data_IF_281161364111
#
_entry.id   IF_281161364111
#
_cell.length_a   1.000
_cell.length_b   1.000
_cell.length_c   1.000
_cell.angle_alpha   90.00
_cell.angle_beta   90.00
_cell.angle_gamma   90.00
#
_symmetry.space_group_name_H-M   'P 1'
#
loop_
_entity.id
_entity.type
_entity.pdbx_description
1 polymer ?
#
# COMPACT_ATOMS: atom_id res chain seq x y z
N UNK A 1 -10.79 -12.17 -26.00
CA UNK A 1 -11.51 -12.81 -25.15
C UNK A 1 -10.49 -12.79 -23.91
N UNK A 2 -9.52 -11.68 -23.57
CA UNK A 2 -8.59 -11.31 -22.34
C UNK A 2 -9.55 -10.22 -21.82
N UNK A 3 -9.64 -9.01 -22.61
CA UNK A 3 -9.94 -7.56 -22.33
C UNK A 3 -11.45 -7.95 -21.59
N UNK A 4 -12.52 -8.09 -22.11
CA UNK A 4 -13.80 -8.43 -21.23
C UNK A 4 -13.50 -9.04 -19.84
N UNK A 5 -12.50 -9.65 -19.80
CA UNK A 5 -12.03 -10.36 -17.85
C UNK A 5 -11.40 -9.28 -17.84
N UNK A 6 -10.40 -8.61 -17.94
CA UNK A 6 -9.71 -7.56 -17.40
C UNK A 6 -10.78 -6.54 -16.80
N UNK A 7 -11.59 -6.08 -17.53
CA UNK A 7 -12.63 -5.18 -17.51
C UNK A 7 -13.93 -5.51 -16.23
N UNK A 8 -13.76 -6.52 -16.15
CA UNK A 8 -15.14 -7.48 -14.98
C UNK A 8 -13.96 -7.21 -13.58
N UNK A 9 -12.74 -6.73 -13.14
CA UNK A 9 -11.76 -7.44 -12.18
C UNK A 9 -11.80 -6.00 -11.57
N UNK A 10 -11.61 -4.72 -11.97
CA UNK A 10 -11.38 -3.33 -11.54
C UNK A 10 -12.61 -2.89 -10.79
N UNK A 11 -12.00 -2.42 -9.31
CA UNK A 11 -12.87 -2.80 -8.74
C UNK A 11 -14.02 -0.76 -9.22
N UNK A 12 -12.94 0.18 -9.79
CA UNK A 12 -13.27 1.08 -9.40
C UNK A 12 -14.24 0.96 -11.34
N UNK A 13 -13.83 0.26 -12.14
CA UNK A 13 -15.36 -0.18 -13.26
C UNK A 13 -16.57 -0.82 -12.90
N UNK A 14 -16.49 -1.59 -11.65
CA UNK A 14 -17.68 -2.51 -11.32
C UNK A 14 -18.56 -1.17 -10.31
N UNK A 15 -17.92 -0.49 -10.09
CA UNK A 15 -18.35 0.62 -9.07
C UNK A 15 -19.43 1.59 -10.32
N UNK A 16 -18.69 1.76 -10.96
CA UNK A 16 -19.13 2.92 -12.15
C UNK A 16 -20.24 2.21 -13.10
N UNK A 17 -20.43 1.31 -13.36
CA UNK A 17 -21.28 0.36 -14.22
C UNK A 17 -22.72 0.07 -13.32
N UNK A 18 -22.29 -0.21 -11.81
CA UNK A 18 -23.07 0.11 -10.81
C UNK A 18 -24.11 0.89 -10.99
N UNK A 19 -23.74 2.19 -10.61
CA UNK A 19 -23.96 3.41 -10.52
C UNK A 19 -24.94 3.69 -11.68
N UNK A 20 -24.14 3.32 -13.30
CA UNK A 20 -24.85 3.48 -14.12
C UNK A 20 -25.89 2.99 -14.22
N UNK A 21 -26.08 1.66 -14.23
CA UNK A 21 -27.01 0.90 -14.64
C UNK A 21 -28.05 1.36 -12.94
N UNK A 22 -27.79 1.18 -12.18
CA UNK A 22 -28.94 1.69 -11.08
C UNK A 22 -29.64 3.29 -11.12
N UNK A 23 -28.33 3.98 -11.65
CA UNK A 23 -29.01 5.49 -12.06
C UNK A 23 -30.25 5.52 -13.57
N UNK A 24 -29.50 4.40 -14.46
CA UNK A 24 -30.58 4.74 -15.90
C UNK A 24 -31.90 3.98 -15.21
N UNK A 25 -31.88 2.97 -14.79
CA UNK A 25 -33.33 2.38 -14.66
C UNK A 25 -33.67 3.74 -13.37
N UNK A 26 -33.61 3.92 -12.43
CA UNK A 26 -34.14 5.07 -11.84
C UNK A 26 -34.43 5.94 -12.26
N UNK A 27 -34.15 6.51 -13.40
CA UNK A 27 -33.93 7.96 -14.23
C UNK A 27 -35.88 6.66 -14.86
N UNK A 28 -35.45 5.75 -15.69
CA UNK A 28 -36.52 5.54 -16.86
C UNK A 28 -37.50 5.07 -15.72
N UNK A 29 -37.38 4.48 -14.68
CA UNK A 29 -38.63 3.84 -13.50
C UNK A 29 -39.25 5.18 -13.57
N UNK A 30 -38.74 5.97 -12.83
CA UNK A 30 -39.41 7.33 -12.54
C UNK A 30 -40.31 8.16 -13.53
N UNK A 31 -39.60 8.40 -14.52
CA UNK A 31 -40.69 9.01 -15.78
C UNK A 31 -41.56 8.34 -16.22
N UNK A 32 -41.45 7.00 -16.06
CA UNK A 32 -42.59 6.29 -16.45
C UNK A 32 -43.84 6.54 -15.41
N UNK A 33 -43.22 6.38 -13.99
CA UNK A 33 -44.20 6.61 -12.81
C UNK A 33 -44.65 8.10 -12.90
N UNK A 34 -44.30 9.13 -13.23
CA UNK A 34 -44.91 10.02 -13.09
C UNK A 34 -45.51 10.30 -14.15
N UNK A 35 -45.38 9.64 -15.40
CA UNK A 35 -46.24 9.71 -16.79
C UNK A 35 -47.36 8.93 -16.25
N UNK A 36 -47.74 8.30 -15.45
CA UNK A 36 -48.93 6.91 -14.84
C UNK A 36 -49.77 7.97 -13.53
N UNK A 37 -49.09 8.79 -13.39
CA UNK A 37 -49.95 9.58 -12.17
C UNK A 37 -49.73 11.17 -12.51
N UNK A 38 -49.79 11.41 -13.32
CA UNK A 38 -50.04 13.16 -13.64
C UNK A 38 -51.40 13.71 -14.29
N UNK A 39 -52.60 12.81 -13.55
CA UNK A 39 -53.20 13.49 -13.55
C UNK A 39 -53.70 15.03 -12.46
N UNK A 40 -52.85 15.09 -12.15
CA UNK A 40 -53.06 16.65 -11.28
C UNK A 40 -51.69 17.57 -11.41
N UNK A 41 -51.73 19.04 -11.66
CA UNK A 41 -50.69 19.33 -11.95
C UNK A 41 -49.66 19.92 -10.59
N UNK A 42 -50.42 20.10 -9.50
CA UNK A 42 -49.43 20.62 -8.33
C UNK A 42 -48.83 19.81 -7.53
N UNK A 43 -49.09 18.59 -7.96
CA UNK A 43 -48.75 16.98 -7.03
C UNK A 43 -47.04 17.02 -8.04
N UNK A 44 -46.69 17.51 -8.83
CA UNK A 44 -45.55 17.00 -9.97
C UNK A 44 -44.49 17.70 -9.54
N UNK A 45 -44.17 18.86 -9.23
CA UNK A 45 -42.88 19.48 -8.48
C UNK A 45 -42.38 18.69 -7.05
N UNK A 46 -43.56 18.57 -6.15
CA UNK A 46 -43.30 18.20 -4.82
C UNK A 46 -42.70 16.67 -5.12
N UNK A 47 -43.31 16.04 -5.98
CA UNK A 47 -43.24 14.63 -6.35
C UNK A 47 -41.51 14.40 -6.93
N UNK A 48 -40.83 15.68 -8.04
CA UNK A 48 -39.87 15.38 -8.52
C UNK A 48 -38.74 16.18 -7.32
N UNK A 49 -39.05 16.79 -6.28
CA UNK A 49 -38.18 17.24 -5.42
C UNK A 49 -37.72 16.18 -4.21
N UNK A 50 -38.81 15.68 -3.91
CA UNK A 50 -38.82 14.02 -3.00
C UNK A 50 -38.22 13.14 -3.35
N UNK A 51 -38.00 12.78 -5.20
CA UNK A 51 -37.65 11.49 -5.79
C UNK A 51 -35.86 12.11 -5.78
N UNK A 52 -35.57 13.54 -5.89
CA UNK A 52 -34.20 13.79 -6.54
C UNK A 52 -33.79 13.79 -5.01
N UNK A 53 -34.20 14.04 -3.81
CA UNK A 53 -33.84 13.75 -2.73
C UNK A 53 -33.78 12.21 -2.52
N UNK A 54 -34.39 11.34 -2.73
CA UNK A 54 -34.18 10.15 -2.48
C UNK A 54 -32.79 9.71 -3.37
N UNK A 55 -32.86 9.71 -4.57
CA UNK A 55 -31.79 9.58 -5.31
C UNK A 55 -30.40 10.18 -4.85
N UNK A 56 -30.15 11.20 -4.33
CA UNK A 56 -29.11 11.91 -3.26
C UNK A 56 -28.63 11.30 -2.65
N UNK A 57 -29.62 10.26 -1.33
CA UNK A 57 -29.29 9.55 -0.43
C UNK A 57 -29.15 7.91 -0.85
N UNK A 58 -29.50 7.80 -1.77
CA UNK A 58 -28.98 6.38 -2.15
C UNK A 58 -27.87 6.34 -2.99
N UNK A 59 -27.45 7.45 -3.67
CA UNK A 59 -26.25 7.73 -4.55
C UNK A 59 -24.97 7.81 -3.23
N UNK A 60 -25.18 8.48 -2.21
CA UNK A 60 -24.56 9.21 -1.21
C UNK A 60 -24.23 7.46 -0.36
N UNK A 61 -25.17 7.00 0.01
CA UNK A 61 -24.92 5.63 0.37
C UNK A 61 -23.89 4.59 0.00
N UNK A 62 -24.34 4.53 -1.08
CA UNK A 62 -23.63 3.83 -1.62
C UNK A 62 -22.27 4.10 -1.74
N UNK A 63 -21.84 5.21 -1.99
CA UNK A 63 -20.53 6.21 -2.45
C UNK A 63 -19.90 6.05 -1.14
N UNK A 64 -20.81 6.01 -0.34
CA UNK A 64 -20.19 6.21 1.12
C UNK A 64 -19.84 4.30 1.63
N UNK A 65 -20.18 3.36 1.26
CA UNK A 65 -20.03 2.05 1.98
C UNK A 65 -19.08 1.66 1.16
N UNK A 66 -19.32 2.39 -0.57
CA UNK A 66 -17.98 1.92 -1.48
C UNK A 66 -16.58 2.10 -0.86
N UNK A 67 -16.37 3.31 -0.29
CA UNK A 67 -15.51 3.91 0.08
C UNK A 67 -15.01 3.47 1.05
N UNK A 68 -15.76 2.82 2.17
CA UNK A 68 -15.51 2.88 3.39
C UNK A 68 -14.84 1.22 3.34
N UNK A 69 -15.29 0.69 1.96
CA UNK A 69 -14.74 -1.14 1.65
C UNK A 69 -13.77 -1.25 1.24
N UNK A 70 -13.67 0.34 0.14
CA UNK A 70 -12.05 0.18 -0.41
C UNK A 70 -11.34 0.33 0.97
N UNK A 71 -10.76 1.76 1.71
CA UNK A 71 -10.33 1.82 2.83
C UNK A 71 -9.97 0.83 3.39
N UNK A 72 -10.91 -0.06 3.92
CA UNK A 72 -10.77 -0.63 4.73
C UNK A 72 -9.78 -2.49 4.26
N UNK A 73 -10.26 -2.39 2.64
CA UNK A 73 -9.27 -3.52 2.36
C UNK A 73 -7.55 -2.82 2.53
N UNK A 74 -7.31 -1.99 2.02
CA UNK A 74 -6.09 -1.27 1.64
C UNK A 74 -5.92 -1.70 3.50
N UNK A 75 -6.35 -0.86 4.35
CA UNK A 75 -5.78 -0.94 5.79
C UNK A 75 -5.42 -2.45 6.35
N UNK A 76 -6.48 -3.50 5.81
CA UNK A 76 -6.22 -4.73 6.11
C UNK A 76 -4.59 -5.74 5.62
N UNK A 77 -4.77 -5.03 4.09
CA UNK A 77 -3.75 -5.42 3.20
C UNK A 77 -2.45 -5.16 3.85
N UNK A 78 -2.47 -3.74 3.92
CA UNK A 78 -1.30 -3.03 5.03
C UNK A 78 -0.72 -3.73 6.33
N UNK A 79 -1.89 -4.03 7.19
CA UNK A 79 -1.55 -4.54 8.35
C UNK A 79 -0.90 -5.84 8.55
N UNK A 80 -1.28 -7.01 7.16
CA UNK A 80 -1.08 -8.16 6.37
C UNK A 80 0.36 -8.31 6.51
N UNK A 81 0.59 -6.96 5.47
CA UNK A 81 1.82 -6.87 4.74
C UNK A 81 2.71 -7.00 5.90
N UNK A 82 2.61 -5.64 7.16
CA UNK A 82 3.17 -5.23 8.25
C UNK A 82 3.77 -6.59 8.80
N UNK A 83 2.69 -7.64 9.45
CA UNK A 83 2.68 -8.63 10.22
C UNK A 83 3.21 -9.74 9.51
N UNK A 84 3.63 -9.75 8.54
CA UNK A 84 4.44 -10.38 7.50
C UNK A 84 6.17 -10.48 7.33
N UNK A 85 5.94 -9.24 7.60
CA UNK A 85 7.46 -8.48 7.37
C UNK A 85 8.11 -8.70 8.94
N UNK A 86 7.46 -8.34 10.20
CA UNK A 86 7.55 -7.93 11.50
C UNK A 86 7.78 -9.24 12.21
N UNK A 87 6.88 -10.79 11.56
CA UNK A 87 7.47 -11.88 12.07
C UNK A 87 7.89 -12.70 11.33
N UNK A 88 8.55 -11.95 10.11
CA UNK A 88 9.60 -13.11 9.29
C UNK A 88 10.99 -13.58 10.23
N UNK A 89 11.19 -14.64 10.07
CA UNK A 89 11.86 -15.81 11.02
C UNK A 89 13.48 -15.11 10.46
N UNK A 90 14.16 -14.65 9.74
CA UNK A 90 15.11 -14.18 8.77
C UNK A 90 15.01 -12.29 8.66
N UNK A 91 16.01 -11.97 9.75
CA UNK A 91 16.38 -11.05 9.85
C UNK A 91 16.45 -9.46 8.63
N UNK A 92 15.54 -9.04 8.44
CA UNK A 92 14.65 -8.03 7.22
C UNK A 92 15.26 -6.74 7.70
N UNK A 93 16.01 -5.70 6.72
CA UNK A 93 16.38 -4.36 7.10
C UNK A 93 15.72 -3.87 5.83
N UNK A 94 15.18 -2.55 5.91
CA UNK A 94 14.75 -2.16 4.65
C UNK A 94 16.25 -0.68 5.40
N UNK A 95 16.31 0.01 3.55
CA UNK A 95 17.15 1.58 4.18
C UNK A 95 16.99 2.01 2.54
N UNK A 96 17.51 3.21 2.78
CA UNK A 96 17.20 4.48 2.19
C UNK A 96 18.71 4.45 1.06
N UNK A 97 17.94 4.23 -0.42
CA UNK A 97 19.46 4.14 -0.95
C UNK A 97 20.56 5.20 -1.33
N UNK A 98 20.15 6.54 -0.85
CA UNK A 98 20.78 7.88 -0.97
C UNK A 98 21.67 7.91 0.49
N UNK A 99 21.02 7.73 1.56
CA UNK A 99 21.81 7.96 3.13
C UNK A 99 22.09 6.56 3.45
N UNK A 100 21.46 5.61 2.97
CA UNK A 100 21.91 3.99 4.04
C UNK A 100 21.31 4.14 5.10
N UNK A 101 20.77 5.21 5.41
CA UNK A 101 19.90 5.03 7.13
C UNK A 101 18.71 3.66 6.97
N UNK A 102 18.53 2.70 7.72
CA UNK A 102 17.55 2.15 7.74
C UNK A 102 16.46 2.62 8.25
N UNK A 103 15.22 2.64 7.24
CA UNK A 103 13.85 2.97 7.35
C UNK A 103 12.82 2.11 8.45
N UNK A 104 13.52 0.61 8.45
CA UNK A 104 12.23 -0.32 9.07
C UNK A 104 13.56 -1.65 9.21
N UNK A 105 13.13 -2.32 10.19
CA UNK A 105 13.87 -3.93 10.73
C UNK A 105 12.76 -4.24 11.37
N UNK A 106 12.71 -5.84 10.89
CA UNK A 106 12.04 -6.37 11.43
C UNK A 106 12.25 -7.21 13.13
N UNK A 107 11.46 -7.84 13.88
CA UNK A 107 11.61 -8.51 15.40
C UNK A 107 13.21 -9.27 15.05
N UNK A 108 12.91 -9.93 13.64
CA UNK A 108 14.03 -10.90 13.74
C UNK A 108 15.78 -10.04 13.59
N UNK A 109 15.70 -9.28 12.78
CA UNK A 109 16.81 -8.30 13.38
C UNK A 109 17.23 -7.65 14.22
N UNK A 110 16.05 -7.31 15.07
CA UNK A 110 16.63 -6.92 16.35
C UNK A 110 17.02 -8.05 17.36
N UNK A 111 16.32 -9.30 17.30
CA UNK A 111 16.71 -10.10 18.08
C UNK A 111 18.49 -10.55 17.88
N UNK A 112 18.65 -10.81 16.51
CA UNK A 112 19.90 -11.53 15.95
C UNK A 112 21.37 -10.44 16.21
N UNK A 113 20.75 -9.04 15.79
CA UNK A 113 21.83 -7.94 16.30
C UNK A 113 22.13 -7.54 17.78
N UNK A 114 21.01 -7.56 18.13
CA UNK A 114 20.68 -6.91 19.63
C UNK A 114 20.44 -5.41 19.96
N UNK A 115 20.25 -4.62 18.79
CA UNK A 115 20.15 -3.31 18.44
C UNK A 115 18.66 -3.05 18.84
N UNK A 116 17.89 -2.20 19.47
CA UNK A 116 16.39 -1.60 19.53
C UNK A 116 16.48 -1.17 18.02
N UNK A 117 15.14 -1.27 17.64
CA UNK A 117 14.51 -0.29 16.75
C UNK A 117 14.89 0.87 16.43
N UNK A 118 15.19 1.84 17.41
CA UNK A 118 15.36 3.23 17.44
C UNK A 118 17.08 3.35 17.58
N UNK A 119 17.93 2.27 17.93
CA UNK A 119 18.87 2.46 17.55
C UNK A 119 19.47 2.41 16.17
N UNK A 120 18.57 1.07 15.42
CA UNK A 120 18.40 0.86 13.95
C UNK A 120 18.55 2.08 12.93
N UNK A 121 17.19 2.75 13.65
CA UNK A 121 16.81 3.90 12.91
C UNK A 121 17.57 5.04 12.53
N UNK A 122 18.77 4.99 13.83
CA UNK A 122 19.60 6.13 13.69
C UNK A 122 20.98 5.68 12.88
N UNK A 123 21.16 4.39 12.41
CA UNK A 123 22.04 3.74 11.93
C UNK A 123 22.22 3.72 10.47
N UNK A 124 23.41 3.09 9.92
CA UNK A 124 23.42 3.17 8.98
C UNK A 124 23.90 2.00 8.18
N UNK A 125 23.15 1.44 7.39
CA UNK A 125 23.75 -0.03 6.82
C UNK A 125 25.36 -0.58 7.13
N UNK A 126 26.31 0.17 6.53
CA UNK A 126 27.65 0.49 6.98
C UNK A 126 27.93 0.40 8.36
N UNK A 127 27.67 0.91 9.18
CA UNK A 127 27.75 0.91 10.98
C UNK A 127 27.98 -0.61 11.81
N UNK A 128 27.14 -2.15 10.68
CA UNK A 128 27.28 -2.81 10.82
C UNK A 128 28.52 -3.57 10.25
N UNK A 129 29.29 -3.03 9.04
CA UNK A 129 30.31 -3.79 8.54
C UNK A 129 31.76 -3.24 9.40
N UNK A 130 32.55 -4.00 8.51
CA UNK A 130 33.66 -3.55 8.78
C UNK A 130 33.89 -2.45 8.37
N UNK A 131 34.99 -1.21 8.59
CA UNK A 131 35.32 0.16 8.18
C UNK A 131 35.51 -0.31 6.45
N UNK A 132 36.62 -1.24 6.48
CA UNK A 132 37.21 -1.22 4.72
C UNK A 132 35.81 -2.22 4.15
N UNK A 133 35.10 -2.98 4.20
CA UNK A 133 33.54 -3.37 3.51
C UNK A 133 32.82 -2.11 3.39
N UNK A 134 32.69 -1.01 3.76
CA UNK A 134 32.23 -0.08 4.85
C UNK A 134 32.52 1.20 3.05
N UNK A 135 34.09 1.11 2.56
CA UNK A 135 33.94 1.67 1.47
C UNK A 135 34.00 0.83 -0.02
N UNK A 136 34.48 -0.40 0.39
CA UNK A 136 34.08 -1.04 -1.31
C UNK A 136 32.50 -0.93 -1.36
N UNK A 137 31.57 -0.98 -0.34
CA UNK A 137 30.03 -0.86 -0.81
C UNK A 137 29.95 0.54 -1.26
N UNK A 138 30.58 1.75 -0.69
CA UNK A 138 30.18 2.38 -1.67
C UNK A 138 30.58 2.95 -2.68
N UNK A 139 32.15 2.40 -2.92
CA UNK A 139 32.62 1.99 -4.37
C UNK A 139 31.44 1.49 -5.45
N UNK A 140 31.12 0.37 -4.87
CA UNK A 140 29.61 -0.55 -5.66
C UNK A 140 28.63 0.15 -6.07
N UNK A 141 28.39 0.61 -5.01
CA UNK A 141 26.67 1.82 -4.81
C UNK A 141 27.10 3.13 -6.18
N UNK A 142 27.99 3.63 -6.28
CA UNK A 142 28.93 4.80 -6.79
C UNK A 142 28.86 4.26 -8.45
N UNK A 143 29.35 3.07 -8.89
CA UNK A 143 29.39 2.58 -10.04
C UNK A 143 28.49 2.64 -10.67
N UNK A 144 27.34 2.01 -10.40
CA UNK A 144 26.20 1.81 -11.13
C UNK A 144 26.34 0.23 -11.56
N UNK A 145 27.50 -0.83 -11.11
CA UNK A 145 27.49 -1.45 -11.80
C UNK A 145 26.28 -2.89 -10.88
N UNK A 146 25.45 -3.48 -12.10
CA UNK A 146 24.72 -4.19 -11.22
C UNK A 146 24.92 -4.84 -10.34
N UNK A 147 24.22 -5.07 -9.26
CA UNK A 147 24.88 -5.44 -8.12
C UNK A 147 24.97 -7.89 -7.77
N UNK A 148 25.81 -7.68 -8.86
CA UNK A 148 25.69 -8.85 -9.88
C UNK A 148 26.62 -9.89 -8.60
N UNK A 149 26.19 -10.77 -7.89
CA UNK A 149 26.76 -11.93 -7.37
C UNK A 149 27.81 -11.85 -6.51
N UNK A 150 28.63 -10.79 -6.46
CA UNK A 150 30.03 -10.51 -6.11
C UNK A 150 30.58 -10.37 -4.38
N UNK A 151 30.46 -11.32 -3.53
CA UNK A 151 30.32 -11.26 -2.00
C UNK A 151 29.09 -11.32 -1.16
N UNK A 152 28.25 -12.37 -1.69
CA UNK A 152 26.92 -12.93 -0.59
C UNK A 152 27.40 -13.34 1.10
N UNK A 153 28.93 -12.54 1.22
CA UNK A 153 29.78 -13.17 2.68
C UNK A 153 29.93 -11.95 3.08
N UNK A 154 29.69 -11.23 4.22
CA UNK A 154 30.05 -9.87 4.52
C UNK A 154 29.93 -10.00 6.20
N UNK A 155 31.28 -9.73 6.79
CA UNK A 155 31.38 -9.69 8.35
C UNK A 155 30.66 -8.54 9.13
N UNK A 156 29.57 -8.67 9.75
CA UNK A 156 29.26 -8.09 10.78
C UNK A 156 29.24 -7.82 11.88
N UNK A 157 29.10 -6.97 12.71
CA UNK A 157 29.49 -6.34 13.89
C UNK A 157 28.07 -6.35 14.37
N UNK A 158 27.74 -7.60 16.02
CA UNK A 158 26.57 -6.75 16.69
C UNK A 158 26.51 -6.36 17.94
N UNK A 159 25.43 -5.53 18.39
CA UNK A 159 25.95 -4.31 19.60
C UNK A 159 27.10 -4.76 20.46
N UNK A 160 26.94 -6.15 20.99
CA UNK A 160 28.20 -6.79 22.03
C UNK A 160 29.34 -6.97 21.28
N UNK A 161 29.61 -6.30 19.89
CA UNK A 161 31.23 -6.64 19.47
C UNK A 161 31.26 -7.83 18.78
N UNK A 162 30.35 -8.70 19.10
CA UNK A 162 30.65 -10.04 18.51
C UNK A 162 30.61 -9.71 16.36
N UNK A 163 31.68 -10.79 15.87
CA UNK A 163 31.69 -10.58 14.37
C UNK A 163 30.90 -12.06 14.01
N UNK A 164 29.96 -11.97 13.06
CA UNK A 164 29.25 -12.72 12.46
C UNK A 164 29.67 -12.57 11.16
N UNK A 165 29.31 -13.95 10.25
CA UNK A 165 29.21 -14.16 9.22
C UNK A 165 28.17 -13.85 8.46
N UNK A 166 27.93 -13.26 7.62
CA UNK A 166 26.36 -13.17 7.06
C UNK A 166 26.23 -12.95 5.75
N UNK A 167 24.95 -13.78 5.30
CA UNK A 167 24.56 -13.91 4.16
C UNK A 167 23.75 -12.22 3.74
N UNK A 168 24.33 -11.55 2.66
CA UNK A 168 23.28 -10.78 2.38
C UNK A 168 22.45 -10.60 0.89
N UNK A 169 21.22 -10.86 0.89
CA UNK A 169 20.55 -10.94 -0.30
C UNK A 169 19.78 -9.09 -0.13
N UNK A 170 20.21 -8.24 -0.98
CA UNK A 170 19.57 -7.12 -1.31
C UNK A 170 18.94 -7.46 -2.71
N UNK A 171 17.68 -6.71 -2.54
CA UNK A 171 17.03 -6.70 -3.60
C UNK A 171 16.45 -4.95 -3.81
N UNK A 172 16.46 -4.18 -4.57
CA UNK A 172 16.14 -3.24 -4.95
C UNK A 172 14.31 -3.00 -5.25
N UNK A 173 14.05 -2.54 -4.13
CA UNK A 173 12.27 -2.04 -4.24
C UNK A 173 11.95 -0.82 -4.98
N UNK A 174 11.13 -0.29 -5.42
CA UNK A 174 11.02 0.93 -6.03
C UNK A 174 9.93 0.79 -5.13
N UNK A 175 10.12 1.27 -3.50
CA UNK A 175 8.98 2.02 -2.71
C UNK A 175 8.03 3.20 -3.33
N UNK A 176 6.83 2.98 -3.80
CA UNK A 176 6.25 4.91 -3.74
C UNK A 176 6.11 4.87 -1.96
N UNK A 177 6.73 5.41 -1.21
CA UNK A 177 6.46 6.00 0.10
C UNK A 177 5.92 7.21 -0.05
N UNK A 178 4.26 6.89 0.38
CA UNK A 178 3.61 7.59 0.81
C UNK A 178 4.33 8.77 2.14
N UNK A 179 4.56 9.39 2.46
CA UNK A 179 5.23 10.63 2.94
C UNK A 179 4.67 10.38 4.58
N UNK A 180 4.24 9.66 4.57
CA UNK A 180 3.31 9.67 6.19
C UNK A 180 3.27 8.41 6.45
N UNK A 181 3.87 7.45 6.20
CA UNK A 181 4.35 5.77 6.86
C UNK A 181 5.53 6.21 7.17
N UNK A 182 5.90 6.55 8.68
CA UNK A 182 6.50 5.90 9.22
C UNK A 182 6.80 4.30 9.54
N UNK A 183 7.69 4.06 8.95
CA UNK A 183 7.94 2.34 9.13
C UNK A 183 8.53 2.40 10.56
#
# INVERSE_FOLDING_TARGET
MKFWKKLLIDPCYQITLIYAITGGLWIAFSDHLLALLAHYPYSITVFQTIKGWFFILITSLLLYYLIRQETQRLQLSEKRYRDLFLNHPQPIGVYDLKTLKFLAVNEAAIAHYGYSESEFLKMTILDLCSPEESESFKLLMTSNAKSSDQKNLSKHRKKDGMLIDVEILSHQLQMILEPDILL
#
